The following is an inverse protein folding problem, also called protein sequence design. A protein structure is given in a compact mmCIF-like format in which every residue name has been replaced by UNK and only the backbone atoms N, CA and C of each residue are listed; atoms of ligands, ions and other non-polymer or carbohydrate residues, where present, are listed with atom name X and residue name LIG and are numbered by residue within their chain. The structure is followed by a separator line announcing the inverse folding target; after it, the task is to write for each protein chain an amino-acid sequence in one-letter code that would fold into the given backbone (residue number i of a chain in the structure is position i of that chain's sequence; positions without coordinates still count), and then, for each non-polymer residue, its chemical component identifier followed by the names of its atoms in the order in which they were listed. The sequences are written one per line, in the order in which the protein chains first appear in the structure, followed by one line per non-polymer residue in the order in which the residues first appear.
data_IF_434723396614
#
_entry.id   IF_434723396614
#
_cell.length_a   1.000
_cell.length_b   1.000
_cell.length_c   1.000
_cell.angle_alpha   90.00
_cell.angle_beta   90.00
_cell.angle_gamma   90.00
#
_symmetry.space_group_name_H-M   'P 1'
#
loop_
_entity.id
_entity.type
_entity.pdbx_description
1 polymer ?
#
# COMPACT_ATOMS: atom_id res chain seq x y z
N UNK A 1 -22.08 7.53 -30.45
CA UNK A 1 -20.42 7.20 -29.54
C UNK A 1 -19.88 8.52 -29.22
N UNK A 2 -19.73 9.42 -29.94
CA UNK A 2 -19.04 10.63 -29.03
C UNK A 2 -19.27 11.01 -27.57
N UNK A 3 -20.91 11.22 -27.27
CA UNK A 3 -21.47 11.31 -26.25
C UNK A 3 -21.32 10.15 -25.37
N UNK A 4 -21.38 8.99 -25.81
CA UNK A 4 -21.14 8.04 -25.04
C UNK A 4 -19.49 7.67 -23.99
N UNK A 5 -18.72 8.14 -25.25
CA UNK A 5 -17.13 8.44 -24.67
C UNK A 5 -17.11 9.35 -23.54
N UNK A 6 -17.38 10.78 -23.54
CA UNK A 6 -17.65 11.67 -22.80
C UNK A 6 -18.55 11.09 -21.49
N UNK A 7 -19.32 10.73 -21.27
CA UNK A 7 -20.39 10.46 -20.35
C UNK A 7 -19.32 9.32 -19.42
N UNK A 8 -18.75 8.11 -20.20
CA UNK A 8 -17.68 7.36 -19.26
C UNK A 8 -16.50 7.78 -18.95
N UNK A 9 -15.70 8.86 -19.56
CA UNK A 9 -14.76 9.49 -19.18
C UNK A 9 -15.21 10.34 -18.11
N UNK A 10 -16.43 10.86 -17.96
CA UNK A 10 -16.69 12.13 -16.55
C UNK A 10 -17.26 11.03 -15.55
N UNK A 11 -17.58 9.82 -15.71
CA UNK A 11 -18.30 8.72 -14.54
C UNK A 11 -17.02 8.16 -14.43
N UNK A 12 -15.40 7.54 -14.47
CA UNK A 12 -14.44 7.59 -14.41
C UNK A 12 -14.11 8.71 -13.81
N UNK A 13 -13.96 9.44 -13.60
CA UNK A 13 -13.91 11.32 -12.98
C UNK A 13 -14.78 11.66 -11.46
N UNK A 14 -15.84 10.80 -11.75
CA UNK A 14 -16.95 11.16 -11.10
C UNK A 14 -17.19 9.90 -9.36
N UNK A 15 -16.23 8.67 -9.89
CA UNK A 15 -15.80 8.10 -8.75
C UNK A 15 -14.89 8.19 -8.49
N UNK A 16 -14.94 9.27 -7.01
CA UNK A 16 -14.06 9.83 -6.11
C UNK A 16 -13.59 9.37 -6.26
N UNK A 17 -11.53 9.89 -6.54
CA UNK A 17 -10.71 9.56 -5.96
C UNK A 17 -10.27 9.05 -4.20
N UNK A 18 -11.06 8.14 -3.57
CA UNK A 18 -11.09 7.24 -2.84
C UNK A 18 -9.96 5.99 -3.40
N UNK A 19 -8.81 6.40 -3.52
CA UNK A 19 -7.70 6.43 -3.86
C UNK A 19 -7.13 4.39 -3.99
N UNK A 20 -7.40 4.39 -5.21
CA UNK A 20 -6.89 2.33 -5.53
C UNK A 20 -6.24 2.19 -4.17
N UNK A 21 -7.07 1.62 -3.23
CA UNK A 21 -6.88 0.89 -2.32
C UNK A 21 -5.77 -0.72 -2.41
N UNK A 22 -4.72 -0.84 -2.47
CA UNK A 22 -4.12 -2.18 -2.49
C UNK A 22 -4.52 -2.81 -1.94
N UNK A 23 -4.88 -4.19 -2.30
CA UNK A 23 -5.65 -5.46 -1.25
C UNK A 23 -4.42 -5.35 -0.04
N UNK A 24 -5.13 -5.89 0.76
CA UNK A 24 -4.36 -6.23 1.72
C UNK A 24 -3.02 -7.23 1.09
N UNK A 25 -1.82 -7.04 1.82
CA UNK A 25 -0.81 -8.13 2.23
C UNK A 25 -1.43 -9.43 2.86
N UNK A 26 -0.75 -10.16 2.74
CA UNK A 26 -1.45 -11.81 3.65
C UNK A 26 -0.78 -11.65 5.00
N UNK A 27 0.07 -10.92 4.95
CA UNK A 27 1.10 -10.63 6.55
C UNK A 27 -0.10 -9.36 7.17
N UNK A 28 -0.67 -8.37 6.32
CA UNK A 28 -1.90 -7.31 6.59
C UNK A 28 -2.79 -8.05 7.40
N UNK A 29 -3.39 -9.03 6.80
CA UNK A 29 -4.65 -9.69 7.13
C UNK A 29 -3.86 -10.55 8.17
N UNK A 30 -3.10 -11.26 8.35
CA UNK A 30 -2.65 -12.43 9.23
C UNK A 30 -2.31 -11.42 10.56
N UNK A 31 -1.92 -10.21 10.71
CA UNK A 31 -1.88 -9.11 11.56
C UNK A 31 -3.01 -8.70 12.15
N UNK A 32 -3.88 -8.53 11.46
CA UNK A 32 -5.45 -7.58 11.66
C UNK A 32 -5.97 -8.86 12.82
N UNK A 33 -6.19 -10.05 11.97
CA UNK A 33 -6.96 -10.98 13.04
C UNK A 33 -6.12 -11.51 14.15
N UNK A 34 -4.84 -11.59 13.84
CA UNK A 34 -3.96 -12.58 14.97
C UNK A 34 -4.12 -10.91 15.90
N UNK A 35 -4.25 -9.56 15.46
CA UNK A 35 -4.53 -8.48 16.98
C UNK A 35 -6.18 -8.89 17.57
N UNK A 36 -6.92 -8.54 16.75
CA UNK A 36 -8.10 -9.21 17.23
C UNK A 36 -8.35 -10.64 17.85
N UNK A 37 -7.44 -11.39 17.76
CA UNK A 37 -7.12 -12.94 18.79
C UNK A 37 -6.66 -12.15 19.60
N UNK A 38 -5.79 -11.46 19.86
CA UNK A 38 -5.18 -11.04 21.51
C UNK A 38 -6.17 -10.14 22.28
N UNK A 39 -6.52 -9.07 21.14
CA UNK A 39 -7.99 -8.50 22.07
C UNK A 39 -8.89 -9.25 22.65
N UNK A 40 -9.42 -10.67 21.98
CA UNK A 40 -10.49 -11.60 22.75
C UNK A 40 -10.06 -11.86 23.88
N UNK A 41 -8.65 -12.66 23.67
CA UNK A 41 -8.28 -13.34 24.91
C UNK A 41 -7.51 -12.62 26.38
N UNK A 42 -7.28 -10.99 25.92
CA UNK A 42 -6.87 -9.87 26.64
C UNK A 42 -8.42 -9.18 27.48
N UNK A 43 -9.12 -9.34 26.35
CA UNK A 43 -10.98 -9.23 27.23
C UNK A 43 -11.13 -10.12 28.14
N UNK A 44 -10.68 -11.81 28.21
CA UNK A 44 -11.48 -13.01 28.91
C UNK A 44 -10.59 -13.02 29.97
N UNK A 45 -8.80 -13.15 29.71
CA UNK A 45 -8.20 -12.89 30.83
C UNK A 45 -8.37 -11.54 32.04
N UNK A 46 -8.73 -10.66 31.81
CA UNK A 46 -9.31 -9.63 32.58
C UNK A 46 -10.41 -10.18 33.26
N UNK A 47 -11.42 -10.73 32.83
CA UNK A 47 -12.32 -11.33 32.79
C UNK A 47 -11.97 -12.11 34.08
N UNK A 48 -11.61 -13.30 33.52
CA UNK A 48 -10.81 -14.28 34.72
C UNK A 48 -10.15 -13.87 35.84
N UNK A 49 -9.29 -12.86 35.76
CA UNK A 49 -8.38 -12.37 36.75
C UNK A 49 -9.02 -11.43 37.39
N UNK A 50 -10.38 -11.76 37.38
CA UNK A 50 -11.40 -10.58 38.20
C UNK A 50 -10.62 -9.18 38.61
N UNK A 51 -10.20 -8.62 36.82
CA UNK A 51 -9.50 -7.01 36.91
C UNK A 51 -10.67 -6.05 37.20
N UNK A 52 -10.47 -4.81 37.68
CA UNK A 52 -11.31 -3.61 37.73
C UNK A 52 -12.16 -3.77 36.86
N UNK A 53 -13.74 -3.00 36.86
CA UNK A 53 -14.45 -2.88 35.82
C UNK A 53 -14.08 -1.97 34.71
N UNK A 54 -13.40 -0.85 34.85
CA UNK A 54 -12.11 -0.19 33.93
C UNK A 54 -11.28 -0.42 32.67
N UNK A 55 -10.46 -1.84 33.40
CA UNK A 55 -9.63 -2.69 32.40
C UNK A 55 -10.61 -3.67 32.12
N UNK A 56 -11.51 -4.32 32.50
CA UNK A 56 -13.00 -5.37 31.59
C UNK A 56 -13.16 -4.78 30.55
N UNK A 57 -13.81 -3.27 30.90
CA UNK A 57 -14.69 -2.85 29.83
C UNK A 57 -13.77 -1.92 28.98
N UNK A 58 -12.52 -1.56 29.27
CA UNK A 58 -11.46 -1.24 27.69
C UNK A 58 -10.84 -2.19 27.29
N UNK A 59 -11.29 -3.62 27.85
CA UNK A 59 -10.24 -4.67 26.74
C UNK A 59 -11.28 -5.61 25.87
N UNK A 60 -12.44 -5.47 26.92
CA UNK A 60 -13.67 -5.89 25.67
C UNK A 60 -13.89 -4.70 24.46
N UNK A 61 -13.94 -3.53 24.71
CA UNK A 61 -13.89 -2.26 23.94
C UNK A 61 -12.81 -2.47 22.76
N UNK A 62 -11.47 -2.58 23.39
CA UNK A 62 -10.51 -3.09 22.32
C UNK A 62 -10.52 -4.34 21.16
N UNK A 63 -11.33 -5.29 21.79
CA UNK A 63 -11.70 -6.41 21.52
C UNK A 63 -12.70 -5.95 20.06
N UNK A 64 -13.75 -5.51 20.23
CA UNK A 64 -14.91 -5.11 19.63
C UNK A 64 -13.91 -4.15 18.47
N UNK A 65 -13.39 -3.39 18.74
CA UNK A 65 -12.50 -2.66 17.64
C UNK A 65 -11.84 -3.09 16.48
N UNK A 66 -11.28 -3.90 17.01
CA UNK A 66 -10.10 -4.86 16.86
C UNK A 66 -11.22 -5.57 15.43
N UNK A 67 -12.25 -5.93 15.55
CA UNK A 67 -12.55 -6.74 14.81
C UNK A 67 -13.00 -5.90 13.25
N UNK A 68 -12.92 -4.48 13.22
CA UNK A 68 -13.38 -3.86 12.10
C UNK A 68 -12.37 -3.66 11.21
N UNK A 69 -10.69 -4.17 11.83
CA UNK A 69 -9.47 -4.04 11.27
C UNK A 69 -9.54 -5.61 10.27
N UNK A 70 -9.96 -6.94 11.04
CA UNK A 70 -10.49 -8.11 9.88
C UNK A 70 -11.32 -8.12 9.03
N UNK A 71 -12.53 -6.54 9.51
CA UNK A 71 -13.41 -7.00 8.32
C UNK A 71 -13.27 -5.77 7.00
N UNK A 72 -12.06 -5.13 7.59
CA UNK A 72 -11.47 -4.06 6.17
C UNK A 72 -10.10 -4.63 5.42
N UNK A 73 -9.23 -5.69 6.40
CA UNK A 73 -8.38 -6.36 5.72
C UNK A 73 -8.84 -8.17 5.19
N UNK A 74 -9.78 -8.53 5.44
CA UNK A 74 -10.12 -9.84 5.11
C UNK A 74 -9.76 -10.73 6.22
N UNK A 75 -9.79 -12.05 6.41
CA UNK A 75 -9.33 -12.56 6.49
C UNK A 75 -7.89 -13.46 6.02
N UNK A 76 -6.98 -14.03 6.60
CA UNK A 76 -5.88 -14.79 6.35
C UNK A 76 -6.39 -16.25 5.51
N UNK A 77 -5.58 -16.38 4.14
CA UNK A 77 -6.14 -17.75 3.53
C UNK A 77 -5.43 -18.67 4.33
N UNK A 78 -4.63 -19.02 5.22
CA UNK A 78 -4.57 -19.84 6.00
C UNK A 78 -4.35 -20.15 7.73
N UNK A 79 -5.41 -19.11 8.07
CA UNK A 79 -5.65 -19.07 9.31
C UNK A 79 -4.47 -20.60 9.89
N UNK A 80 -4.42 -20.06 10.77
CA UNK A 80 -3.37 -21.53 11.65
C UNK A 80 -4.28 -21.77 12.83
N UNK A 81 -4.41 -23.10 12.43
CA UNK A 81 -5.22 -24.32 13.28
C UNK A 81 -5.00 -24.08 14.72
N UNK A 82 -3.44 -23.41 14.95
CA UNK A 82 -3.26 -23.38 16.74
C UNK A 82 -3.85 -22.78 17.43
N UNK A 83 -4.86 -21.44 16.96
CA UNK A 83 -5.80 -20.38 17.16
C UNK A 83 -7.45 -21.03 16.67
N UNK A 84 -7.72 -22.16 16.17
CA UNK A 84 -9.38 -22.22 15.41
C UNK A 84 -9.93 -22.70 16.59
N UNK A 85 -10.41 -21.27 17.42
CA UNK A 85 -11.41 -21.34 18.42
C UNK A 85 -12.43 -21.03 18.49
N UNK A 86 -12.17 -19.53 17.35
CA UNK A 86 -13.14 -18.44 17.36
C UNK A 86 -12.89 -17.52 15.76
N UNK A 87 -14.09 -18.36 15.38
CA UNK A 87 -14.76 -17.13 13.94
C UNK A 87 -15.17 -16.15 14.73
N UNK A 88 -15.41 -14.96 13.94
CA UNK A 88 -16.09 -13.25 14.44
C UNK A 88 -17.43 -14.05 13.87
N UNK A 89 -18.29 -13.96 15.44
CA UNK A 89 -19.78 -13.97 15.36
C UNK A 89 -20.42 -15.34 16.13
N UNK A 90 -18.82 -16.63 16.76
CA UNK A 90 -19.37 -17.38 18.05
C UNK A 90 -19.13 -16.91 19.37
N UNK A 91 -19.33 -16.41 19.65
CA UNK A 91 -19.38 -17.33 21.42
C UNK A 91 -19.40 -17.91 22.02
N UNK A 92 -18.20 -18.27 21.88
CA UNK A 92 -17.24 -20.03 22.54
C UNK A 92 -16.38 -19.83 23.66
N UNK A 93 -16.78 -20.31 24.73
CA UNK A 93 -16.40 -20.70 25.68
C UNK A 93 -14.72 -21.47 25.74
N UNK A 94 -13.83 -20.96 24.80
CA UNK A 94 -12.53 -21.63 24.93
C UNK A 94 -11.47 -21.46 23.69
N UNK A 95 -11.16 -20.21 24.55
CA UNK A 95 -10.09 -19.35 24.17
C UNK A 95 -8.67 -20.18 24.84
N UNK A 96 -7.71 -21.09 23.94
CA UNK A 96 -6.92 -21.08 24.62
C UNK A 96 -6.25 -20.02 24.61
N UNK A 97 -5.20 -19.95 25.57
CA UNK A 97 -4.49 -18.66 25.74
C UNK A 97 -3.58 -18.53 24.26
N UNK A 98 -3.42 -17.37 23.89
CA UNK A 98 -2.56 -17.12 23.30
C UNK A 98 -1.25 -17.12 23.56
N UNK A 99 0.04 -18.30 23.30
CA UNK A 99 0.93 -18.27 24.21
C UNK A 99 1.75 -16.79 23.08
N UNK A 100 2.10 -16.25 24.25
CA UNK A 100 3.12 -14.55 24.24
C UNK A 100 4.31 -15.50 24.52
N UNK A 101 4.77 -16.93 24.46
CA UNK A 101 5.98 -18.12 24.75
C UNK A 101 6.45 -18.01 23.52
N UNK A 102 6.09 -19.01 22.65
CA UNK A 102 6.92 -19.53 21.59
C UNK A 102 7.07 -19.51 20.38
N UNK A 103 7.49 -18.66 19.66
CA UNK A 103 8.73 -18.03 18.45
C UNK A 103 8.50 -16.51 18.05
N UNK A 104 8.01 -15.94 18.97
CA UNK A 104 7.80 -14.65 18.49
C UNK A 104 7.16 -13.72 17.06
N UNK A 105 6.05 -15.20 17.00
CA UNK A 105 5.63 -14.59 15.57
C UNK A 105 4.82 -13.68 15.25
N UNK A 106 4.06 -13.63 16.49
CA UNK A 106 3.03 -12.19 16.49
C UNK A 106 3.49 -11.19 15.90
N UNK A 107 4.83 -11.02 16.87
CA UNK A 107 6.14 -9.85 16.81
C UNK A 107 6.43 -9.63 15.69
N UNK A 108 6.81 -10.36 14.89
CA UNK A 108 7.29 -10.98 13.41
C UNK A 108 6.30 -10.21 12.42
N UNK A 109 5.11 -10.93 12.22
CA UNK A 109 3.87 -10.48 11.88
C UNK A 109 3.75 -9.19 11.54
N UNK A 110 3.35 -8.75 12.49
CA UNK A 110 3.48 -7.35 13.11
C UNK A 110 4.48 -6.56 12.63
N UNK A 111 5.50 -6.49 13.20
CA UNK A 111 6.62 -5.63 12.40
C UNK A 111 6.74 -5.95 10.56
N UNK A 112 6.46 -6.56 10.25
CA UNK A 112 6.48 -7.14 8.51
C UNK A 112 4.88 -6.56 7.58
N UNK A 113 3.93 -6.50 8.98
CA UNK A 113 2.79 -5.73 8.08
C UNK A 113 3.03 -4.66 8.02
N UNK A 114 3.55 -4.00 9.29
CA UNK A 114 4.11 -2.36 9.66
C UNK A 114 5.04 -1.96 8.23
N UNK A 115 5.89 -3.16 8.05
CA UNK A 115 6.75 -2.51 7.31
C UNK A 115 6.23 -2.49 5.85
N UNK A 116 5.56 -3.25 5.43
CA UNK A 116 4.48 -3.47 4.42
C UNK A 116 3.43 -1.90 4.08
N UNK A 117 2.37 -2.03 5.21
CA UNK A 117 1.97 -0.46 5.17
C UNK A 117 2.87 0.54 4.99
N UNK A 118 4.29 0.80 5.78
CA UNK A 118 4.95 1.42 5.60
C UNK A 118 5.46 1.58 4.05
N UNK A 119 5.89 0.86 2.90
CA UNK A 119 5.92 0.91 1.82
C UNK A 119 5.00 1.66 1.00
N UNK A 120 5.36 2.78 0.66
CA UNK A 120 4.51 3.38 -0.09
C UNK A 120 4.48 2.90 -1.73
N UNK A 121 3.45 2.26 -2.27
CA UNK A 121 3.03 2.22 -3.74
C UNK A 121 3.70 3.18 -3.92
N UNK A 122 5.06 2.30 -5.31
CA UNK A 122 5.53 3.27 -6.15
C UNK A 122 5.15 3.96 -6.89
N UNK A 123 4.59 5.31 -6.61
CA UNK A 123 3.72 6.06 -7.42
C UNK A 123 4.66 5.93 -8.92
N UNK A 124 5.71 5.49 -9.58
CA UNK A 124 5.52 5.40 -10.74
C UNK A 124 4.89 3.99 -11.30
N UNK A 125 5.33 2.39 -10.31
CA UNK A 125 4.51 1.69 -10.95
C UNK A 125 2.76 2.07 -10.91
N UNK A 126 2.31 2.70 -10.41
CA UNK A 126 1.02 2.95 -10.60
C UNK A 126 0.72 3.73 -11.77
N UNK A 127 1.67 4.82 -12.06
CA UNK A 127 1.87 5.83 -12.97
C UNK A 127 2.40 5.13 -14.30
N UNK A 128 2.87 3.76 -14.35
CA UNK A 128 3.80 3.07 -15.20
C UNK A 128 2.65 2.45 -15.91
N UNK A 129 1.38 1.33 -14.59
CA UNK A 129 0.12 0.85 -14.84
C UNK A 129 -1.16 1.70 -15.81
N UNK A 130 -1.24 3.08 -15.17
CA UNK A 130 -2.52 3.54 -15.39
C UNK A 130 -1.84 4.07 -17.16
N UNK A 131 -0.66 4.46 -17.26
CA UNK A 131 -0.15 4.65 -19.01
C UNK A 131 -0.33 3.79 -19.94
N UNK A 132 0.06 2.12 -19.35
CA UNK A 132 -0.64 0.57 -19.86
C UNK A 132 -1.54 0.82 -20.55
N UNK A 133 -2.94 0.64 -19.54
CA UNK A 133 -4.11 0.77 -19.63
C UNK A 133 -4.68 2.07 -20.83
N UNK A 134 -4.15 2.53 -20.57
CA UNK A 134 -4.64 4.20 -21.40
C UNK A 134 -4.26 3.89 -22.87
N UNK A 135 -2.84 3.49 -23.07
CA UNK A 135 -2.45 2.99 -24.14
C UNK A 135 -3.41 1.88 -25.06
N UNK A 136 -3.64 0.99 -23.92
CA UNK A 136 -4.58 -0.38 -24.72
C UNK A 136 -5.75 0.54 -24.59
N UNK A 137 -6.44 1.26 -23.89
CA UNK A 137 -7.94 2.02 -24.60
C UNK A 137 -7.43 3.01 -25.49
N UNK A 138 -6.54 3.80 -25.77
CA UNK A 138 -5.77 4.17 -26.78
C UNK A 138 -6.32 3.41 -28.26
N UNK A 139 -5.40 2.30 -28.14
CA UNK A 139 -5.71 1.56 -29.35
C UNK A 139 -6.99 0.54 -30.04
N UNK A 140 -7.65 0.39 -28.37
CA UNK A 140 -9.10 -0.09 -28.55
C UNK A 140 -9.87 0.54 -29.17
N UNK A 141 -10.55 1.80 -28.53
CA UNK A 141 -11.48 2.23 -29.06
C UNK A 141 -10.90 3.66 -30.34
N UNK A 142 -9.35 3.93 -30.44
CA UNK A 142 -9.61 5.36 -31.23
C UNK A 142 -9.29 4.90 -32.71
N UNK A 143 -9.07 3.77 -33.23
CA UNK A 143 -8.73 3.06 -34.35
C UNK A 143 -7.28 3.81 -35.41
N UNK A 144 -7.27 4.77 -36.40
CA UNK A 144 -5.98 5.15 -36.82
C UNK A 144 -5.14 6.30 -35.92
N UNK A 145 -6.55 6.73 -35.56
CA UNK A 145 -5.65 8.02 -34.28
C UNK A 145 -5.64 7.59 -33.03
N UNK A 146 -6.09 6.40 -32.61
CA UNK A 146 -5.77 5.70 -31.34
C UNK A 146 -4.54 5.33 -31.07
N UNK A 147 -3.90 4.80 -32.50
CA UNK A 147 -2.57 4.33 -32.72
C UNK A 147 -1.52 5.38 -32.69
N UNK A 148 -1.91 6.65 -33.23
CA UNK A 148 -1.00 7.45 -33.03
C UNK A 148 -0.46 8.13 -31.39
N UNK A 149 -1.75 8.26 -30.71
CA UNK A 149 -1.90 8.74 -29.40
C UNK A 149 -1.19 7.22 -28.74
N UNK A 150 -1.46 5.87 -28.70
CA UNK A 150 -0.72 4.90 -28.21
C UNK A 150 0.88 5.19 -28.51
N UNK A 151 1.21 5.40 -29.78
CA UNK A 151 2.98 5.79 -29.32
C UNK A 151 3.05 7.11 -29.71
N UNK A 152 2.65 7.83 -29.16
CA UNK A 152 2.88 9.28 -27.94
C UNK A 152 3.03 9.11 -26.76
N UNK A 153 2.06 8.03 -26.08
CA UNK A 153 2.24 7.88 -24.57
C UNK A 153 3.57 6.65 -24.91
N UNK A 154 3.58 6.30 -25.50
CA UNK A 154 4.80 4.75 -25.44
C UNK A 154 5.97 5.47 -25.23
N UNK A 155 6.51 6.77 -26.33
CA UNK A 155 7.52 7.27 -26.15
C UNK A 155 7.34 8.29 -25.17
N UNK A 156 6.48 8.67 -24.35
CA UNK A 156 6.60 9.54 -23.36
C UNK A 156 6.78 8.27 -22.01
N UNK A 157 6.40 7.33 -22.07
CA UNK A 157 6.41 6.38 -20.90
C UNK A 157 8.64 5.91 -21.20
N UNK A 158 8.41 5.52 -22.41
CA UNK A 158 10.55 5.55 -22.78
C UNK A 158 11.59 6.91 -22.16
N UNK A 159 10.48 7.90 -22.40
CA UNK A 159 11.66 9.45 -21.96
C UNK A 159 11.57 9.60 -20.69
N UNK A 160 10.16 8.89 -19.89
CA UNK A 160 10.07 9.42 -18.54
C UNK A 160 11.05 7.83 -17.78
N UNK A 161 11.29 6.61 -18.17
CA UNK A 161 11.63 5.70 -17.64
C UNK A 161 13.19 5.88 -18.14
N UNK A 162 13.78 6.62 -19.31
CA UNK A 162 15.08 7.08 -19.23
C UNK A 162 15.18 8.40 -18.28
N UNK A 163 14.75 9.20 -18.04
CA UNK A 163 14.25 10.68 -17.15
C UNK A 163 15.37 9.73 -15.14
N UNK A 164 13.91 8.99 -15.36
CA UNK A 164 14.33 7.82 -13.83
C UNK A 164 15.77 7.37 -13.63
N UNK A 165 16.18 6.68 -14.76
CA UNK A 165 17.36 5.86 -14.27
C UNK A 165 18.59 7.07 -14.40
N UNK A 166 18.52 8.44 -15.16
CA UNK A 166 19.26 9.15 -14.87
C UNK A 166 19.59 9.97 -13.61
N UNK A 167 18.20 10.24 -13.25
CA UNK A 167 18.42 10.52 -11.74
C UNK A 167 18.65 9.62 -10.79
N UNK A 168 18.27 8.36 -10.78
CA UNK A 168 19.01 7.34 -10.34
C UNK A 168 20.43 7.11 -9.98
N UNK A 169 20.82 7.16 -11.34
CA UNK A 169 22.32 7.02 -11.55
C UNK A 169 23.23 8.45 -10.72
N UNK A 170 22.29 9.40 -11.09
CA UNK A 170 22.96 11.01 -10.43
C UNK A 170 22.99 10.82 -9.15
N UNK A 171 21.84 10.26 -8.37
CA UNK A 171 21.98 10.09 -6.54
C UNK A 171 23.12 8.91 -6.56
N UNK A 172 23.30 7.69 -6.93
CA UNK A 172 24.66 6.85 -6.78
C UNK A 172 25.76 7.69 -7.30
N UNK A 173 26.06 8.31 -7.89
CA UNK A 173 27.43 9.08 -8.40
C UNK A 173 27.59 9.78 -7.10
N UNK A 174 26.89 10.45 -6.70
CA UNK A 174 27.13 11.38 -5.53
C UNK A 174 27.48 10.75 -4.23
N UNK A 175 26.81 9.49 -3.93
CA UNK A 175 27.16 8.53 -2.85
C UNK A 175 28.87 7.79 -3.10
N UNK A 176 28.87 7.49 -3.99
CA UNK A 176 30.78 7.00 -4.55
C UNK A 176 31.11 8.36 -4.55
N UNK A 177 31.11 9.33 -4.55
CA UNK A 177 32.05 10.31 -5.32
C UNK A 177 31.88 11.97 -4.36
N UNK A 178 31.33 11.91 -2.62
CA UNK A 178 30.91 12.95 -2.45
C UNK A 178 31.99 14.27 -2.14
N UNK A 179 33.39 13.97 -2.56
CA UNK A 179 34.56 15.26 -3.26
C UNK A 179 33.78 15.74 -4.35
N UNK A 180 33.06 14.84 -5.64
CA UNK A 180 32.80 16.10 -6.93
C UNK A 180 31.32 16.22 -6.53
N UNK A 181 30.49 16.48 -5.72
CA UNK A 181 29.10 16.87 -5.48
C UNK A 181 28.72 18.18 -5.55
N UNK A 182 30.16 19.18 -6.10
CA UNK A 182 29.57 20.44 -6.28
C UNK A 182 29.82 20.84 -7.43
N UNK A 183 31.29 20.14 -7.97
CA UNK A 183 31.00 20.36 -9.77
C UNK A 183 30.09 19.48 -10.23
N UNK A 184 29.54 19.04 -9.83
CA UNK A 184 28.36 18.25 -10.02
C UNK A 184 26.72 19.14 -9.83
N UNK A 185 26.62 20.36 -8.85
CA UNK A 185 26.02 20.98 -8.77
C UNK A 185 26.03 22.54 -10.02
N UNK A 186 27.09 22.52 -9.84
CA UNK A 186 27.25 23.46 -11.26
C UNK A 186 27.11 23.19 -12.48
N UNK A 187 27.25 21.99 -12.37
CA UNK A 187 26.75 21.42 -14.24
C UNK A 187 25.39 21.26 -13.92
N UNK A 188 24.45 21.27 -12.98
CA UNK A 188 22.89 21.49 -13.14
C UNK A 188 22.26 22.58 -12.89
N UNK A 189 23.04 23.69 -12.52
CA UNK A 189 22.86 25.16 -12.52
C UNK A 189 22.53 26.01 -14.49
N UNK A 190 23.17 24.82 -14.78
CA UNK A 190 23.14 25.23 -16.20
C UNK A 190 21.53 24.28 -16.96
N UNK A 191 20.85 23.75 -15.97
CA UNK A 191 19.90 22.93 -16.58
C UNK A 191 18.85 24.02 -17.26
N UNK A 192 17.53 24.02 -17.91
CA UNK A 192 16.54 24.81 -17.93
C UNK A 192 15.78 24.77 -16.40
N UNK A 193 15.10 25.36 -16.33
CA UNK A 193 14.20 26.04 -14.99
C UNK A 193 12.75 24.47 -15.24
N UNK A 194 12.40 24.01 -16.00
CA UNK A 194 11.16 23.07 -16.55
C UNK A 194 12.04 21.89 -16.40
N UNK A 195 13.53 21.32 -16.67
CA UNK A 195 14.28 20.43 -16.51
C UNK A 195 14.34 20.20 -14.83
N UNK A 196 15.30 21.24 -14.03
CA UNK A 196 15.13 21.62 -12.99
C UNK A 196 13.74 21.26 -12.26
N UNK A 197 12.97 21.39 -12.03
CA UNK A 197 11.06 21.23 -11.89
C UNK A 197 10.59 19.91 -11.90
N UNK A 198 11.21 18.80 -13.24
CA UNK A 198 11.06 17.30 -13.10
C UNK A 198 11.75 17.00 -12.07
N UNK A 199 13.26 17.06 -12.26
CA UNK A 199 14.36 16.28 -11.59
C UNK A 199 13.76 16.75 -10.19
N UNK A 200 13.59 17.75 -9.65
CA UNK A 200 13.02 17.80 -8.29
C UNK A 200 11.89 16.60 -7.84
N UNK A 201 10.56 16.77 -9.14
CA UNK A 201 9.47 16.29 -8.35
C UNK A 201 9.86 14.73 -8.67
N UNK A 202 10.36 14.51 -9.50
CA UNK A 202 11.17 12.83 -9.89
C UNK A 202 12.17 12.40 -8.43
N UNK A 203 13.07 13.60 -7.80
CA UNK A 203 13.39 13.42 -6.29
C UNK A 203 12.34 12.79 -5.47
N UNK A 204 11.39 13.60 -5.23
CA UNK A 204 10.22 13.71 -4.16
C UNK A 204 9.57 12.50 -3.90
N UNK A 205 8.57 11.64 -4.81
CA UNK A 205 8.49 10.62 -5.03
C UNK A 205 9.03 9.68 -4.61
#
# INVERSE_FOLDING_TARGET
MKKLVVISLLLLCLCGCEGFRYAATEAQRENAWLHWRVCAAAAQTAGDENASPGLCGLTELAHSQSGAFVADYGLPKHPQASLEGATPGQSGTGLEPVDHGQDGRATRVASQARQDAMRKPDVWVLADGAMELGIALAGLVGGVYGLRIAGYLKQAREKSKALKEIVAGNELFKQLWPGQADRFKESHRKQSPPTQRIVTQLKAG
#
